data_IF_234049316601
#
_entry.id   IF_234049316601
#
_cell.length_a   1.000
_cell.length_b   1.000
_cell.length_c   1.000
_cell.angle_alpha   90.00
_cell.angle_beta   90.00
_cell.angle_gamma   90.00
#
_symmetry.space_group_name_H-M   'P 1'
#
loop_
_entity.id
_entity.type
_entity.pdbx_description
1 polymer ?
#
# COMPACT_ATOMS: atom_id res chain seq x y z
N UNK A 1 7.86 -28.04 10.65
CA UNK A 1 8.57 -27.27 8.97
C UNK A 1 7.43 -26.72 8.29
N UNK A 2 6.07 -27.53 8.19
CA UNK A 2 5.21 -27.69 7.05
C UNK A 2 4.54 -26.71 6.99
N UNK A 3 4.23 -25.80 8.27
CA UNK A 3 3.50 -24.60 8.06
C UNK A 3 4.65 -23.22 7.96
N UNK A 4 5.05 -23.29 8.52
CA UNK A 4 6.23 -22.09 7.75
C UNK A 4 6.47 -21.65 6.06
N UNK A 5 6.39 -22.65 5.50
CA UNK A 5 6.10 -23.35 3.76
C UNK A 5 4.80 -22.60 3.59
N UNK A 6 4.01 -23.41 4.27
CA UNK A 6 2.51 -22.93 3.93
C UNK A 6 2.18 -22.04 3.82
N UNK A 7 2.47 -20.83 5.14
CA UNK A 7 2.60 -19.78 4.95
C UNK A 7 3.51 -18.91 3.54
N UNK A 8 4.62 -19.16 3.40
CA UNK A 8 5.48 -18.63 2.73
C UNK A 8 4.56 -18.79 1.34
N UNK A 9 3.99 -19.72 0.64
CA UNK A 9 3.69 -20.18 -0.48
C UNK A 9 2.09 -19.52 -0.76
N UNK A 10 1.22 -19.37 0.51
CA UNK A 10 0.14 -18.18 0.32
C UNK A 10 0.76 -16.92 0.18
N UNK A 11 2.05 -16.23 1.43
CA UNK A 11 2.36 -15.02 0.57
C UNK A 11 2.91 -14.89 -0.66
N UNK A 12 3.39 -16.17 -1.56
CA UNK A 12 3.85 -16.10 -3.39
C UNK A 12 1.98 -15.78 -3.60
N UNK A 13 1.30 -16.34 -3.63
CA UNK A 13 0.15 -16.61 -4.05
C UNK A 13 -0.60 -15.52 -4.38
N UNK A 14 -0.41 -14.51 -2.93
CA UNK A 14 -1.37 -13.08 -2.90
C UNK A 14 -0.26 -12.28 -3.64
N UNK A 15 0.96 -12.12 -3.50
CA UNK A 15 1.96 -11.37 -4.20
C UNK A 15 2.31 -11.68 -5.19
N UNK A 16 2.13 -12.43 -6.60
CA UNK A 16 2.55 -13.08 -7.37
C UNK A 16 2.39 -12.00 -8.55
N UNK A 17 0.73 -11.65 -8.41
CA UNK A 17 0.36 -10.68 -9.67
C UNK A 17 0.66 -9.20 -9.69
N UNK A 18 1.33 -8.89 -8.37
CA UNK A 18 1.88 -7.37 -8.29
C UNK A 18 3.62 -7.67 -8.63
N UNK A 19 4.22 -8.85 -8.43
CA UNK A 19 5.67 -9.00 -8.22
C UNK A 19 6.14 -9.36 -9.83
N UNK A 20 5.59 -9.79 -10.29
CA UNK A 20 5.69 -10.07 -11.85
C UNK A 20 4.78 -9.65 -13.14
N UNK A 21 4.20 -8.19 -12.32
CA UNK A 21 3.80 -7.18 -13.40
C UNK A 21 4.58 -6.43 -13.84
N UNK A 22 4.67 -6.04 -15.33
CA UNK A 22 5.88 -5.03 -15.91
C UNK A 22 5.24 -3.83 -15.94
N UNK A 23 5.26 -3.38 -14.68
CA UNK A 23 4.67 -1.95 -14.59
C UNK A 23 5.37 -1.48 -13.34
N UNK A 24 5.39 0.01 -13.04
CA UNK A 24 5.32 0.30 -12.03
C UNK A 24 4.69 1.39 -10.94
N UNK A 25 4.08 0.93 -9.91
CA UNK A 25 3.00 1.31 -9.33
C UNK A 25 3.79 3.05 -8.87
N UNK A 26 2.92 3.92 -9.51
CA UNK A 26 4.08 5.57 -9.17
C UNK A 26 2.24 5.98 -8.32
N UNK A 27 3.02 7.22 -8.06
CA UNK A 27 1.67 8.07 -6.95
C UNK A 27 1.29 9.38 -8.06
N UNK A 28 2.06 9.62 -9.32
CA UNK A 28 1.82 10.55 -10.27
C UNK A 28 0.54 11.28 -10.30
N UNK A 29 -0.42 10.40 -10.30
CA UNK A 29 -1.91 10.78 -10.48
C UNK A 29 -2.53 11.53 -9.06
N UNK A 30 -2.29 10.87 -8.05
CA UNK A 30 -2.48 11.20 -6.53
C UNK A 30 -1.67 12.69 -6.35
N UNK A 31 -0.05 12.32 -6.68
CA UNK A 31 0.63 13.76 -6.90
C UNK A 31 -0.08 14.93 -7.46
N UNK A 32 -0.80 14.63 -8.39
CA UNK A 32 -1.55 15.81 -9.56
C UNK A 32 -2.07 15.76 -8.90
N UNK A 33 -3.44 15.44 -8.45
CA UNK A 33 -4.67 15.45 -8.22
C UNK A 33 -4.45 16.68 -6.36
N UNK A 34 -3.41 16.11 -5.91
CA UNK A 34 -3.24 17.02 -4.28
C UNK A 34 -2.62 18.24 -4.80
N UNK A 35 -1.89 18.20 -5.58
CA UNK A 35 -1.18 19.56 -6.13
C UNK A 35 -2.43 20.45 -6.58
N UNK A 36 -3.02 19.78 -7.41
CA UNK A 36 -4.82 20.88 -8.14
C UNK A 36 -5.66 21.26 -7.29
N UNK A 37 -5.68 20.08 -5.92
CA UNK A 37 -6.29 20.73 -4.82
C UNK A 37 -5.76 21.96 -3.73
N UNK A 38 -4.52 21.84 -3.73
CA UNK A 38 -3.47 22.94 -3.11
C UNK A 38 -3.68 24.22 -3.80
N UNK A 39 -3.83 24.24 -5.22
CA UNK A 39 -4.05 25.75 -6.22
C UNK A 39 -5.56 25.83 -5.92
N UNK A 40 -6.22 25.53 -6.03
CA UNK A 40 -7.61 25.47 -6.66
C UNK A 40 -8.62 24.85 -5.89
N UNK A 41 -8.46 24.16 -4.59
CA UNK A 41 -9.55 23.97 -3.74
C UNK A 41 -10.14 24.76 -2.37
N UNK A 42 -10.49 24.40 -1.70
CA UNK A 42 -11.20 24.41 -0.39
C UNK A 42 -10.18 24.14 0.40
N UNK A 43 -9.90 24.79 1.66
CA UNK A 43 -9.48 23.94 2.92
C UNK A 43 -9.60 22.45 3.34
N UNK A 44 -10.63 22.34 2.89
CA UNK A 44 -11.53 21.77 3.63
C UNK A 44 -11.16 20.25 2.08
N UNK A 45 -11.49 20.56 1.30
CA UNK A 45 -10.77 19.62 -0.05
C UNK A 45 -9.33 19.45 0.35
N UNK A 46 -8.77 20.37 0.43
CA UNK A 46 -7.05 20.07 0.91
C UNK A 46 -7.02 19.00 2.41
N UNK A 47 -8.20 18.83 2.99
CA UNK A 47 -7.76 18.14 3.89
C UNK A 47 -7.95 16.60 3.86
N UNK A 48 -9.12 16.86 3.13
CA UNK A 48 -9.75 15.22 2.29
C UNK A 48 -8.67 14.48 1.60
N UNK A 49 -7.64 15.24 1.10
CA UNK A 49 -6.49 14.27 0.10
C UNK A 49 -5.16 14.84 0.65
N UNK A 50 -5.26 14.31 1.97
CA UNK A 50 -4.23 14.69 2.87
C UNK A 50 -3.36 13.19 2.95
N UNK A 51 -3.17 12.66 1.53
CA UNK A 51 -2.50 11.06 1.56
C UNK A 51 -1.13 11.64 0.31
N UNK A 52 0.28 11.52 1.55
CA UNK A 52 0.93 11.57 0.83
C UNK A 52 1.66 10.40 1.25
N UNK A 53 2.18 9.29 -0.14
CA UNK A 53 3.04 8.11 0.20
C UNK A 53 3.97 8.00 0.36
N UNK A 54 5.29 8.86 0.65
CA UNK A 54 6.20 9.48 0.70
C UNK A 54 6.40 9.61 2.30
N UNK A 55 5.01 10.27 3.23
CA UNK A 55 4.87 10.19 4.47
C UNK A 55 5.08 8.79 5.13
N UNK A 56 4.28 7.79 4.74
CA UNK A 56 4.38 6.61 5.41
C UNK A 56 5.84 6.14 5.25
N UNK A 57 6.26 5.81 6.76
CA UNK A 57 7.26 5.31 7.34
C UNK A 57 6.43 3.50 7.14
N UNK A 58 7.23 2.84 5.47
CA UNK A 58 6.66 1.87 4.75
C UNK A 58 7.44 0.82 5.14
N UNK A 59 8.28 0.66 6.25
CA UNK A 59 9.06 -0.45 6.98
C UNK A 59 8.41 -0.98 8.02
N UNK A 60 7.81 0.26 9.12
CA UNK A 60 7.13 0.17 10.15
C UNK A 60 5.54 -0.67 9.40
N UNK A 61 4.80 0.25 8.27
CA UNK A 61 3.60 -0.04 7.72
C UNK A 61 3.82 -1.94 7.48
N UNK A 62 4.67 -2.25 6.75
CA UNK A 62 4.86 -3.71 6.34
C UNK A 62 5.12 -4.57 7.14
N UNK A 63 5.58 -4.22 8.48
CA UNK A 63 6.31 -5.38 9.15
C UNK A 63 4.96 -5.28 9.88
N UNK A 64 4.98 -4.44 11.04
CA UNK A 64 4.13 -4.02 11.66
C UNK A 64 2.31 -3.82 11.71
N UNK A 65 1.86 -3.53 10.90
CA UNK A 65 0.34 -3.51 9.95
C UNK A 65 0.35 -4.60 8.53
N UNK A 66 0.78 -4.35 7.77
CA UNK A 66 0.43 -5.21 6.15
C UNK A 66 0.28 -6.70 6.97
N UNK A 67 1.74 -6.87 7.10
CA UNK A 67 1.95 -8.50 6.63
C UNK A 67 1.43 -9.48 8.38
N UNK A 68 1.29 -8.56 9.20
CA UNK A 68 0.05 -8.95 10.23
C UNK A 68 -0.96 -9.19 10.10
N UNK A 69 -1.59 -8.13 9.17
CA UNK A 69 -2.95 -7.90 8.96
C UNK A 69 -3.50 -9.26 8.02
N UNK A 70 -2.46 -9.64 7.07
CA UNK A 70 -2.65 -10.47 6.25
C UNK A 70 -2.64 -11.44 7.11
N UNK A 71 -1.61 -12.22 7.52
CA UNK A 71 -1.58 -13.80 8.54
C UNK A 71 -3.03 -13.66 9.53
N UNK A 72 -3.41 -12.46 10.04
CA UNK A 72 -4.33 -12.60 10.76
C UNK A 72 -6.18 -12.69 10.24
N UNK A 73 -6.02 -12.42 9.00
CA UNK A 73 -7.52 -11.99 8.19
C UNK A 73 -7.37 -12.74 7.09
N UNK A 74 -6.80 -12.87 6.14
CA UNK A 74 -6.19 -13.45 4.56
C UNK A 74 -5.71 -14.39 4.68
N UNK A 75 -5.09 -14.92 5.59
CA UNK A 75 -4.64 -16.62 5.93
C UNK A 75 -5.15 -17.21 6.26
N UNK A 76 -6.31 -18.02 5.69
CA UNK A 76 -7.74 -18.63 6.48
C UNK A 76 -6.97 -20.43 5.73
#
# INVERSE_FOLDING_TARGET
MNRKIGLMMRLIEIYRPYLFFEGVFDDMNTERLRNSVRENGSTSDANIFYFDSKWINWDYYLREIHLVGLVTYVFK
#
